data_IF_008305478210
#
_entry.id   IF_008305478210
#
_cell.length_a   1.000
_cell.length_b   1.000
_cell.length_c   1.000
_cell.angle_alpha   90.00
_cell.angle_beta   90.00
_cell.angle_gamma   90.00
#
_symmetry.space_group_name_H-M   'P 1'
#
loop_
_entity.id
_entity.type
_entity.pdbx_description
1 polymer ?
#
# COMPACT_ATOMS: atom_id res chain seq x y z
N UNK A 1 -11.54 -43.17 8.21
CA UNK A 1 -10.88 -42.31 7.60
C UNK A 1 -10.77 -40.95 7.96
N UNK A 2 -11.42 -40.25 8.41
CA UNK A 2 -11.46 -38.98 9.00
C UNK A 2 -10.19 -38.79 9.85
N UNK A 3 -9.55 -39.66 10.81
CA UNK A 3 -8.47 -39.43 11.95
C UNK A 3 -7.12 -39.03 11.07
N UNK A 4 -7.05 -40.04 10.01
CA UNK A 4 -5.88 -39.35 9.25
C UNK A 4 -5.47 -37.80 8.57
N UNK A 5 -7.17 -37.63 7.85
CA UNK A 5 -7.24 -36.19 7.13
C UNK A 5 -6.60 -35.14 8.09
N UNK A 6 -7.44 -35.39 9.65
CA UNK A 6 -6.54 -34.44 10.71
C UNK A 6 -5.41 -34.61 11.14
N UNK A 7 -5.08 -35.41 11.24
CA UNK A 7 -3.61 -35.17 11.75
C UNK A 7 -2.56 -34.60 10.93
N UNK A 8 -2.75 -35.15 9.35
CA UNK A 8 -2.14 -34.47 8.15
C UNK A 8 -2.36 -33.33 8.29
N UNK A 9 -3.50 -32.29 8.42
CA UNK A 9 -3.72 -31.05 8.83
C UNK A 9 -3.48 -30.38 9.74
N UNK A 10 -3.26 -30.95 10.65
CA UNK A 10 -2.53 -30.29 11.80
C UNK A 10 -1.24 -30.31 11.62
N UNK A 11 -0.47 -31.48 11.14
CA UNK A 11 1.01 -31.52 11.20
C UNK A 11 1.48 -30.37 9.88
N UNK A 12 0.47 -30.00 8.86
CA UNK A 12 0.59 -29.12 7.81
C UNK A 12 0.37 -27.74 8.68
N UNK A 13 -0.48 -27.52 9.40
CA UNK A 13 -0.31 -26.03 9.37
C UNK A 13 0.83 -25.54 11.03
N UNK A 14 1.25 -27.04 11.77
CA UNK A 14 1.88 -26.36 12.54
C UNK A 14 3.38 -26.38 12.45
N UNK A 15 4.08 -27.61 10.98
CA UNK A 15 5.39 -27.46 10.87
C UNK A 15 5.56 -26.56 9.26
N UNK A 16 4.54 -26.20 8.76
CA UNK A 16 4.49 -25.23 7.39
C UNK A 16 5.90 -24.33 8.12
N UNK A 17 6.85 -23.89 7.48
CA UNK A 17 7.76 -22.64 6.71
C UNK A 17 7.26 -21.90 6.01
N UNK A 18 6.93 -22.61 4.75
CA UNK A 18 6.96 -22.18 3.65
C UNK A 18 5.53 -22.04 2.80
N UNK A 19 4.42 -21.16 3.34
CA UNK A 19 3.09 -21.51 2.09
C UNK A 19 3.16 -20.38 0.51
N UNK A 20 3.12 -21.04 -0.18
CA UNK A 20 2.62 -20.48 -1.54
C UNK A 20 1.09 -21.28 -2.04
N UNK A 21 0.14 -19.82 -1.73
CA UNK A 21 -1.06 -19.95 -2.35
C UNK A 21 -1.72 -20.03 -2.87
N UNK A 22 -1.88 -20.53 -4.21
CA UNK A 22 -2.87 -19.94 -5.58
C UNK A 22 -4.35 -20.47 -4.91
N UNK A 23 -4.77 -19.07 -4.82
CA UNK A 23 -6.43 -19.73 -4.75
C UNK A 23 -7.02 -19.65 -6.07
N UNK A 24 -7.98 -20.67 -5.94
CA UNK A 24 -8.34 -20.78 -7.49
C UNK A 24 -10.19 -20.48 -7.30
N UNK A 25 -10.83 -20.10 -8.27
CA UNK A 25 -11.81 -19.08 -7.72
C UNK A 25 -13.04 -19.48 -6.96
N UNK A 26 -13.07 -20.93 -7.14
CA UNK A 26 -14.38 -21.46 -6.50
C UNK A 26 -14.45 -21.46 -5.19
N UNK A 27 -13.61 -22.59 -4.31
CA UNK A 27 -13.57 -23.12 -3.04
C UNK A 27 -12.23 -23.46 -2.11
N UNK A 28 -11.24 -22.26 -2.45
CA UNK A 28 -9.69 -22.33 -2.23
C UNK A 28 -9.70 -21.70 -0.73
N UNK A 29 -10.81 -20.94 -0.43
CA UNK A 29 -10.97 -20.24 0.85
C UNK A 29 -11.32 -21.31 2.07
N UNK A 30 -11.94 -22.56 2.02
CA UNK A 30 -12.64 -23.38 2.72
C UNK A 30 -11.58 -23.98 3.80
N UNK A 31 -10.28 -24.37 3.24
CA UNK A 31 -9.29 -25.16 3.34
C UNK A 31 -8.80 -24.26 4.54
N UNK A 32 -7.80 -23.34 4.25
CA UNK A 32 -7.43 -22.46 5.12
C UNK A 32 -8.68 -21.88 6.46
N UNK A 33 -9.94 -21.18 6.50
CA UNK A 33 -10.41 -21.30 7.19
C UNK A 33 -11.04 -22.32 8.01
N UNK A 34 -10.99 -23.32 7.24
CA UNK A 34 -11.89 -25.08 7.91
C UNK A 34 -10.02 -25.18 9.09
N UNK A 35 -9.07 -25.02 8.56
CA UNK A 35 -7.53 -25.00 9.29
C UNK A 35 -7.70 -24.23 10.87
N UNK A 36 -8.21 -23.45 10.90
CA UNK A 36 -7.94 -22.43 11.71
C UNK A 36 -9.39 -22.54 12.16
N UNK A 37 -10.48 -22.52 11.73
CA UNK A 37 -11.71 -23.27 12.84
C UNK A 37 -11.75 -24.16 13.70
N UNK A 38 -10.45 -25.19 12.80
CA UNK A 38 -10.49 -26.43 13.58
C UNK A 38 -9.45 -26.39 14.81
N UNK A 39 -8.30 -25.79 14.48
CA UNK A 39 -7.24 -25.51 15.50
C UNK A 39 -7.91 -24.53 16.44
N UNK A 40 -8.95 -23.84 16.66
CA UNK A 40 -9.82 -23.33 17.59
C UNK A 40 -10.82 -23.77 18.56
N UNK A 41 -10.89 -25.28 17.85
CA UNK A 41 -11.86 -26.39 18.50
C UNK A 41 -10.70 -27.83 19.29
N UNK A 42 -9.80 -28.11 19.02
CA UNK A 42 -8.93 -28.90 18.81
C UNK A 42 -7.76 -29.17 19.56
N UNK A 43 -7.44 -27.33 19.89
CA UNK A 43 -5.57 -27.72 20.16
C UNK A 43 -5.56 -27.02 21.27
N UNK A 44 -6.67 -25.89 21.62
CA UNK A 44 -6.73 -25.07 22.12
C UNK A 44 -7.10 -25.23 23.88
N UNK A 45 -7.58 -26.57 23.88
CA UNK A 45 -8.03 -27.24 25.30
C UNK A 45 -6.66 -27.85 25.48
N UNK A 46 -5.62 -27.98 24.72
CA UNK A 46 -4.40 -28.94 24.72
C UNK A 46 -3.06 -28.14 25.02
N UNK A 47 -2.63 -27.10 24.99
CA UNK A 47 -0.93 -26.86 24.53
C UNK A 47 -0.95 -25.45 24.71
N UNK A 48 0.05 -24.98 25.35
CA UNK A 48 0.46 -23.43 25.34
C UNK A 48 1.57 -23.03 24.10
N UNK A 49 1.41 -23.48 23.05
CA UNK A 49 2.17 -23.27 21.48
C UNK A 49 0.93 -23.70 20.40
N UNK A 50 -0.32 -22.59 20.74
CA UNK A 50 -1.57 -22.98 20.07
C UNK A 50 -1.72 -22.06 19.01
N UNK A 51 -0.96 -21.56 18.30
CA UNK A 51 -0.84 -20.87 17.08
C UNK A 51 -0.85 -21.46 15.80
N UNK A 52 -1.82 -21.62 14.61
CA UNK A 52 -1.50 -22.36 13.74
C UNK A 52 -0.43 -21.40 12.58
N UNK A 53 0.24 -22.45 12.28
CA UNK A 53 1.64 -21.45 11.04
C UNK A 53 2.17 -20.36 12.50
N UNK A 54 2.82 -21.26 13.42
CA UNK A 54 3.66 -20.67 14.53
C UNK A 54 5.00 -20.67 13.83
N UNK A 55 5.62 -21.74 13.02
CA UNK A 55 6.28 -22.13 12.16
C UNK A 55 6.91 -21.14 10.80
N UNK A 56 5.90 -20.37 10.31
CA UNK A 56 5.72 -19.75 8.76
C UNK A 56 6.42 -18.77 8.88
N UNK A 57 7.72 -18.93 8.35
CA UNK A 57 8.86 -18.15 7.32
C UNK A 57 8.28 -17.48 6.34
N UNK A 58 7.67 -17.67 5.76
CA UNK A 58 7.40 -17.25 4.38
C UNK A 58 5.74 -17.26 3.77
N UNK A 59 5.05 -16.76 3.73
CA UNK A 59 3.67 -16.44 3.10
C UNK A 59 3.35 -15.64 1.51
N UNK A 60 3.54 -16.29 0.60
CA UNK A 60 2.90 -15.67 -0.40
C UNK A 60 1.75 -15.78 -1.21
N UNK A 61 0.57 -15.13 -1.20
CA UNK A 61 -0.89 -15.89 -1.75
C UNK A 61 -1.06 -15.00 -2.78
N UNK A 62 -1.50 -15.97 -3.85
CA UNK A 62 -1.72 -15.18 -4.73
C UNK A 62 -2.93 -15.93 -5.54
N UNK A 63 -3.94 -15.14 -5.63
CA UNK A 63 -5.07 -15.38 -6.94
C UNK A 63 -4.65 -15.33 -7.85
N UNK A 64 -4.65 -16.83 -9.01
CA UNK A 64 -4.85 -16.94 -10.16
C UNK A 64 -5.49 -15.44 -11.00
N UNK A 65 -4.74 -14.91 -11.26
CA UNK A 65 -5.05 -13.53 -12.01
C UNK A 65 -6.63 -13.48 -12.20
N UNK A 66 -7.40 -12.40 -11.51
CA UNK A 66 -8.79 -11.70 -11.98
C UNK A 66 -8.46 -12.19 -13.43
N UNK A 67 -9.31 -12.53 -13.74
CA UNK A 67 -8.93 -13.55 -15.71
C UNK A 67 -10.05 -12.50 -15.86
N UNK A 68 -9.69 -11.68 -16.34
CA UNK A 68 -9.92 -9.86 -17.40
C UNK A 68 -10.52 -10.12 -18.16
N UNK A 69 -11.74 -11.60 -18.08
CA UNK A 69 -12.77 -11.80 -18.69
C UNK A 69 -13.90 -11.34 -18.58
N UNK A 70 -14.60 -10.48 -19.17
CA UNK A 70 -16.05 -10.10 -19.74
C UNK A 70 -17.20 -10.21 -18.82
N UNK A 71 -17.28 -10.97 -18.20
CA UNK A 71 -18.69 -11.68 -17.89
C UNK A 71 -19.06 -11.22 -16.12
N UNK A 72 -20.02 -10.17 -16.15
CA UNK A 72 -21.15 -10.43 -14.73
C UNK A 72 -21.23 -11.44 -13.80
N UNK A 73 -20.25 -12.07 -13.32
CA UNK A 73 -20.62 -12.50 -11.48
C UNK A 73 -20.30 -11.53 -10.79
N UNK A 74 -21.01 -11.31 -10.02
CA UNK A 74 -20.78 -10.66 -8.62
C UNK A 74 -19.22 -10.97 -8.24
N UNK A 75 -18.79 -9.95 -7.45
CA UNK A 75 -17.74 -10.58 -6.83
C UNK A 75 -18.20 -12.05 -5.69
N UNK A 76 -18.05 -13.42 -6.24
CA UNK A 76 -18.72 -13.84 -5.14
C UNK A 76 -17.75 -13.60 -3.67
N UNK A 77 -18.81 -13.97 -2.38
CA UNK A 77 -17.81 -13.48 -1.37
C UNK A 77 -16.65 -14.54 -0.60
N UNK A 78 -16.02 -14.37 -1.42
CA UNK A 78 -14.43 -15.05 -1.01
C UNK A 78 -14.14 -14.55 0.08
N UNK A 79 -14.26 -15.35 0.82
CA UNK A 79 -13.69 -14.67 2.15
C UNK A 79 -12.45 -15.41 2.12
N UNK A 80 -11.15 -14.28 1.98
CA UNK A 80 -9.82 -14.42 2.18
C UNK A 80 -9.39 -14.28 3.39
N UNK A 81 -9.27 -15.45 4.50
CA UNK A 81 -8.58 -15.27 5.83
C UNK A 81 -7.40 -15.39 5.69
N UNK A 82 -6.51 -14.35 6.03
CA UNK A 82 -4.95 -14.32 5.86
C UNK A 82 -4.21 -14.68 7.15
N UNK A 83 -3.51 -15.90 7.91
CA UNK A 83 -2.95 -16.05 8.83
C UNK A 83 -1.57 -15.18 8.44
N UNK A 84 -1.19 -14.04 9.74
CA UNK A 84 -0.19 -13.23 10.19
C UNK A 84 1.26 -14.24 10.49
N UNK A 85 2.27 -14.63 9.30
CA UNK A 85 3.16 -15.05 9.51
C UNK A 85 3.99 -14.87 11.36
N UNK A 86 4.47 -16.21 12.26
CA UNK A 86 4.89 -15.01 13.89
C UNK A 86 6.59 -14.99 13.38
N UNK A 87 7.37 -16.23 12.09
CA UNK A 87 8.71 -16.03 12.33
C UNK A 87 8.95 -15.39 10.78
N UNK A 88 8.51 -14.06 10.43
CA UNK A 88 8.84 -14.04 9.22
C UNK A 88 9.32 -12.34 9.25
N UNK A 89 10.44 -11.99 8.29
CA UNK A 89 10.65 -10.70 8.43
C UNK A 89 10.10 -10.38 6.74
N UNK A 90 9.15 -10.96 5.78
CA UNK A 90 8.50 -10.56 4.44
C UNK A 90 7.28 -11.20 4.71
N UNK A 91 6.14 -10.51 4.27
CA UNK A 91 4.93 -11.03 4.20
C UNK A 91 4.64 -10.32 3.06
N UNK A 92 4.23 -11.25 1.98
CA UNK A 92 3.61 -10.58 0.09
C UNK A 92 2.35 -11.15 0.06
N UNK A 93 1.71 -10.00 -0.16
CA UNK A 93 -0.20 -10.61 -0.43
C UNK A 93 -0.30 -10.11 -2.05
N UNK A 94 -0.49 -10.79 -2.81
CA UNK A 94 -0.82 -10.40 -4.36
C UNK A 94 -2.34 -10.93 -4.40
N UNK A 95 -3.37 -10.22 -5.59
CA UNK A 95 -4.39 -10.16 -6.08
C UNK A 95 -5.76 -10.77 -5.48
N UNK A 96 -5.45 -10.43 -4.06
CA UNK A 96 -6.48 -11.27 -3.09
C UNK A 96 -7.59 -10.30 -2.37
N UNK A 97 -8.82 -10.30 -2.46
CA UNK A 97 -9.72 -9.63 -1.63
C UNK A 97 -9.93 -10.34 -0.45
N UNK A 98 -9.63 -9.13 0.47
CA UNK A 98 -9.29 -9.44 1.89
C UNK A 98 -10.59 -9.33 2.72
N UNK A 99 -11.27 -10.28 3.51
CA UNK A 99 -11.90 -9.91 4.58
C UNK A 99 -11.98 -9.80 5.57
N UNK A 100 -11.07 -10.54 6.29
CA UNK A 100 -9.93 -10.66 7.87
C UNK A 100 -8.45 -11.45 7.30
N UNK A 101 -8.09 -10.67 8.39
CA UNK A 101 -6.62 -10.74 9.01
C UNK A 101 -6.41 -11.54 10.08
N UNK A 102 -5.60 -13.13 10.47
CA UNK A 102 -5.59 -12.84 12.28
C UNK A 102 -4.35 -12.94 12.30
N UNK A 103 -3.78 -12.26 13.20
CA UNK A 103 -2.85 -11.76 13.75
C UNK A 103 -2.16 -13.31 15.52
N UNK A 104 -1.24 -13.02 15.72
CA UNK A 104 -0.76 -13.97 16.32
C UNK A 104 -0.88 -12.97 18.21
N UNK A 105 -2.06 -12.97 18.37
CA UNK A 105 -2.46 -12.40 19.49
C UNK A 105 -2.99 -13.00 20.59
N UNK A 106 -2.99 -12.73 22.10
CA UNK A 106 -3.36 -13.54 23.53
C UNK A 106 -4.99 -13.56 23.08
N UNK A 107 -5.75 -14.93 22.64
CA UNK A 107 -7.46 -14.93 22.73
C UNK A 107 -8.00 -14.68 23.26
N UNK A 108 -7.67 -14.20 24.62
CA UNK A 108 -9.00 -13.72 26.02
C UNK A 108 -9.27 -11.91 25.49
N UNK A 109 -9.12 -11.74 23.72
CA UNK A 109 -9.09 -10.78 23.62
C UNK A 109 -9.25 -10.99 21.97
N UNK A 110 -10.54 -12.08 21.86
CA UNK A 110 -10.77 -12.55 19.86
C UNK A 110 -11.34 -11.23 19.13
N UNK A 111 -10.57 -10.11 19.12
CA UNK A 111 -11.02 -9.20 17.68
C UNK A 111 -10.47 -9.82 16.75
N UNK A 112 -11.84 -10.05 15.71
CA UNK A 112 -11.63 -10.33 14.45
C UNK A 112 -12.42 -8.60 13.66
N UNK A 113 -10.92 -7.98 13.40
CA UNK A 113 -11.82 -7.30 12.91
C UNK A 113 -12.01 -7.75 11.42
N UNK A 114 -13.21 -7.68 11.42
CA UNK A 114 -14.46 -7.62 9.77
C UNK A 114 -13.93 -6.83 9.23
N UNK A 115 -13.46 -6.90 8.39
CA UNK A 115 -12.98 -5.75 7.06
C UNK A 115 -14.51 -5.26 6.35
N UNK A 116 -15.80 -5.87 6.31
CA UNK A 116 -17.03 -5.68 5.27
C UNK A 116 -17.79 -5.07 6.74
N UNK A 117 -17.91 -5.14 8.25
CA UNK A 117 -18.80 -4.85 8.75
C UNK A 117 -18.34 -4.00 10.42
N UNK A 118 -17.20 -3.24 10.31
CA UNK A 118 -16.63 -2.55 11.49
C UNK A 118 -17.19 -0.84 11.26
N UNK A 119 -18.56 -0.98 11.19
CA UNK A 119 -19.49 0.51 11.07
C UNK A 119 -19.79 0.36 12.70
N UNK A 120 -19.49 -0.55 13.59
CA UNK A 120 -19.86 0.39 14.86
C UNK A 120 -19.22 -0.44 16.06
N UNK A 121 -17.97 -0.80 15.31
CA UNK A 121 -17.24 -1.05 16.97
C UNK A 121 -16.16 -0.23 16.61
N UNK A 122 -15.55 0.26 18.30
CA UNK A 122 -14.77 1.46 18.48
C UNK A 122 -13.92 1.46 17.88
N UNK A 123 -13.69 2.24 16.85
CA UNK A 123 -12.01 2.72 16.57
C UNK A 123 -11.30 2.72 17.90
N UNK A 124 -10.11 2.16 17.93
CA UNK A 124 -9.12 1.49 18.96
C UNK A 124 -8.95 0.82 19.60
N UNK A 125 -9.62 -0.53 19.16
CA UNK A 125 -9.14 -1.92 19.26
C UNK A 125 -7.17 -2.09 19.03
N UNK A 126 -6.22 -1.16 19.34
CA UNK A 126 -5.40 -1.72 19.13
C UNK A 126 -4.91 -2.92 19.61
N UNK A 127 -4.01 -3.73 18.49
CA UNK A 127 -3.41 -4.84 19.11
C UNK A 127 -2.28 -4.08 19.80
N UNK A 128 -2.26 -4.37 21.15
CA UNK A 128 -1.23 -3.83 22.18
C UNK A 128 -0.32 -5.04 22.75
N UNK A 129 -0.34 -6.30 22.57
CA UNK A 129 -0.04 -7.59 23.02
C UNK A 129 0.05 -8.62 22.37
N UNK A 130 1.28 -9.49 22.42
CA UNK A 130 1.36 -10.76 21.19
C UNK A 130 1.27 -11.53 22.28
N UNK A 131 1.09 -12.64 21.86
CA UNK A 131 1.21 -14.19 22.86
C UNK A 131 2.75 -14.01 23.28
N UNK A 132 3.23 -14.35 24.56
CA UNK A 132 4.28 -14.16 25.26
C UNK A 132 5.41 -15.30 24.85
N UNK A 133 4.72 -16.11 23.85
CA UNK A 133 5.57 -16.90 22.96
C UNK A 133 5.99 -16.64 21.28
N UNK A 134 5.77 -15.39 21.18
CA UNK A 134 6.15 -14.33 19.76
C UNK A 134 6.48 -13.20 20.11
N UNK A 135 7.95 -12.93 19.38
CA UNK A 135 8.45 -11.82 19.00
C UNK A 135 7.89 -11.12 17.66
N UNK A 136 7.15 -10.07 17.09
CA UNK A 136 6.85 -9.48 16.04
C UNK A 136 8.40 -9.28 15.05
N UNK A 137 9.10 -10.13 14.06
CA UNK A 137 9.49 -9.97 13.14
C UNK A 137 9.59 -9.55 12.08
N UNK A 138 8.30 -9.10 11.68
CA UNK A 138 7.97 -8.64 10.13
C UNK A 138 9.11 -7.08 10.00
N UNK A 139 9.69 -7.55 8.85
CA UNK A 139 10.48 -5.61 8.70
C UNK A 139 9.57 -5.55 7.17
N UNK A 140 8.99 -5.96 6.64
CA UNK A 140 8.72 -6.03 5.13
C UNK A 140 7.26 -6.40 4.87
N UNK A 141 6.43 -5.65 4.32
CA UNK A 141 4.80 -5.62 4.26
C UNK A 141 4.76 -5.52 2.81
N UNK A 142 4.25 -6.02 1.99
CA UNK A 142 3.58 -5.94 0.68
C UNK A 142 1.88 -6.54 0.40
N UNK A 143 1.69 -5.28 0.06
CA UNK A 143 0.01 -5.91 -0.36
C UNK A 143 -0.01 -5.09 -2.10
N UNK A 144 -0.13 -5.86 -2.80
CA UNK A 144 -0.44 -6.03 -4.33
C UNK A 144 -1.68 -6.40 -5.11
N UNK A 145 -2.22 -4.91 -6.06
CA UNK A 145 -3.51 -5.37 -6.09
C UNK A 145 -4.39 -6.57 -5.60
N UNK A 146 -4.12 -5.97 -4.28
CA UNK A 146 -5.33 -6.57 -3.02
C UNK A 146 -6.47 -5.39 -2.86
N UNK A 147 -8.16 -6.18 -2.47
CA UNK A 147 -9.10 -5.35 -2.05
C UNK A 147 -8.97 -5.60 -0.63
N UNK A 148 -9.16 -4.71 0.02
CA UNK A 148 -10.03 -4.22 1.53
C UNK A 148 -11.00 -3.21 1.53
N UNK A 149 -11.56 -3.06 2.77
CA UNK A 149 -12.09 -1.52 3.36
C UNK A 149 -11.03 -0.79 3.70
N UNK A 150 -11.15 0.50 3.50
CA UNK A 150 -10.00 2.04 4.37
C UNK A 150 -9.62 1.45 5.70
N UNK A 151 -10.86 1.68 6.59
CA UNK A 151 -10.91 1.86 8.07
C UNK A 151 -10.09 0.90 8.65
N UNK A 152 -10.44 -0.28 8.51
CA UNK A 152 -9.62 -1.49 8.84
C UNK A 152 -8.10 -1.81 8.73
N UNK A 153 -7.74 -1.20 7.59
CA UNK A 153 -6.34 -1.04 7.06
C UNK A 153 -5.13 0.07 7.82
N UNK A 154 -5.34 1.12 8.08
CA UNK A 154 -4.79 1.77 8.76
C UNK A 154 -4.55 0.98 10.45
N UNK A 155 -5.48 0.62 10.88
CA UNK A 155 -5.60 0.16 12.21
C UNK A 155 -5.21 -1.30 12.30
N UNK A 156 -4.92 -1.83 11.41
CA UNK A 156 -4.10 -3.01 11.47
C UNK A 156 -2.66 -2.40 11.60
N UNK A 157 -2.23 -1.28 10.87
CA UNK A 157 -0.58 -0.86 11.55
C UNK A 157 -0.80 -0.40 12.49
N UNK A 158 -1.29 -0.17 13.08
CA UNK A 158 -1.82 0.34 14.84
C UNK A 158 -1.31 -1.34 15.60
N UNK A 159 -1.07 -1.91 15.16
CA UNK A 159 -0.95 -3.81 15.94
C UNK A 159 0.50 -3.42 16.10
N UNK A 160 0.78 -3.76 17.59
CA UNK A 160 2.70 -4.02 17.86
C UNK A 160 3.03 -5.20 16.79
N UNK A 161 1.98 -5.99 16.78
CA UNK A 161 3.16 -7.00 15.33
C UNK A 161 3.99 -5.93 14.20
N UNK A 162 3.51 -4.76 14.03
CA UNK A 162 4.39 -3.86 12.91
C UNK A 162 5.62 -3.09 13.38
N UNK A 163 5.61 -3.42 14.55
CA UNK A 163 6.46 -2.79 15.38
C UNK A 163 8.08 -2.69 14.62
N UNK A 164 8.54 -3.23 14.04
CA UNK A 164 10.11 -3.92 13.56
C UNK A 164 9.52 -3.57 12.54
N UNK A 165 8.76 -2.88 11.39
CA UNK A 165 8.07 -2.95 9.82
C UNK A 165 9.20 -1.94 9.47
N UNK A 166 9.80 -1.81 8.38
CA UNK A 166 10.89 -1.19 8.10
C UNK A 166 10.11 -0.45 6.67
N UNK A 167 9.71 -1.62 5.86
CA UNK A 167 9.26 -1.42 4.46
C UNK A 167 7.61 -1.73 4.49
N UNK A 168 7.46 -0.76 4.25
CA UNK A 168 5.56 -0.58 3.69
C UNK A 168 5.09 -0.62 2.63
N UNK A 169 4.65 -1.63 1.44
CA UNK A 169 4.26 -1.46 -0.23
C UNK A 169 2.79 -2.00 -0.35
N UNK A 170 2.06 -0.77 -0.81
CA UNK A 170 0.42 -0.92 -1.33
C UNK A 170 0.15 -0.43 -2.08
N UNK A 171 0.65 -1.30 -3.32
CA UNK A 171 0.30 -1.29 -4.98
C UNK A 171 -0.68 -1.38 -5.41
N UNK A 172 -1.46 -0.87 -5.93
CA UNK A 172 -2.66 -0.73 -6.88
C UNK A 172 -4.21 -1.62 -5.58
N UNK A 173 -4.17 -1.12 -4.42
CA UNK A 173 -4.98 -1.49 -3.89
C UNK A 173 -6.47 -1.12 -4.60
N UNK A 174 -7.40 -2.07 -4.74
CA UNK A 174 -8.84 -2.56 -4.86
C UNK A 174 -9.66 -1.31 -4.62
N UNK A 175 -10.71 -0.91 -5.61
CA UNK A 175 -11.82 -0.22 -4.57
C UNK A 175 -12.53 -0.79 -5.08
N UNK A 176 -12.88 -1.65 -3.45
CA UNK A 176 -14.57 -1.48 -3.59
C UNK A 176 -15.28 0.33 -3.40
N UNK A 177 -15.32 1.25 -4.40
CA UNK A 177 -15.85 1.84 -4.35
C UNK A 177 -15.67 2.95 -3.28
N UNK A 178 -15.20 4.63 -3.95
CA UNK A 178 -15.36 5.44 -3.45
C UNK A 178 -14.73 6.41 -1.98
N UNK A 179 -14.27 5.21 -1.08
CA UNK A 179 -13.93 5.82 0.12
C UNK A 179 -12.26 6.27 0.16
N UNK A 180 -11.59 5.85 -0.27
CA UNK A 180 -10.10 6.34 -0.23
C UNK A 180 -10.59 8.03 -1.04
N UNK A 181 -11.49 8.08 -1.78
CA UNK A 181 -10.85 9.51 -2.27
C UNK A 181 -12.22 10.50 -1.75
N UNK A 182 -13.25 10.37 -1.33
CA UNK A 182 -14.26 11.23 -0.32
C UNK A 182 -13.93 10.80 0.89
N UNK A 183 -14.14 11.86 1.87
CA UNK A 183 -13.43 11.86 2.73
C UNK A 183 -14.58 11.61 4.11
N UNK A 184 -15.53 10.65 4.07
CA UNK A 184 -16.34 9.96 4.65
C UNK A 184 -16.12 9.64 5.40
N UNK A 185 -15.15 8.88 4.93
CA UNK A 185 -14.51 7.56 6.43
C UNK A 185 -12.80 7.45 6.74
N UNK A 186 -12.29 7.96 5.88
CA UNK A 186 -10.90 8.24 5.80
C UNK A 186 -10.13 9.52 5.77
N UNK A 187 -9.72 8.96 7.78
CA UNK A 187 -8.92 11.00 7.97
C UNK A 187 -7.46 10.74 7.35
N UNK A 188 -7.53 11.29 5.59
CA UNK A 188 -6.05 11.40 5.45
C UNK A 188 -5.04 12.44 5.76
N UNK A 189 -5.82 13.27 6.28
CA UNK A 189 -4.96 14.90 6.77
C UNK A 189 -4.31 14.06 8.63
N UNK A 190 -4.55 12.97 8.75
CA UNK A 190 -3.70 12.26 9.78
C UNK A 190 -3.08 10.93 9.63
N UNK A 191 -3.20 10.67 8.04
CA UNK A 191 -2.29 9.59 7.58
C UNK A 191 -1.33 8.87 8.18
N UNK A 192 -0.15 9.87 8.09
CA UNK A 192 1.07 9.62 8.21
C UNK A 192 1.53 9.82 9.82
N UNK A 193 0.63 10.26 10.71
CA UNK A 193 -0.09 10.20 11.97
C UNK A 193 0.27 8.88 12.53
N UNK A 194 -0.60 8.53 11.67
CA UNK A 194 -1.20 6.87 12.49
C UNK A 194 -0.16 5.84 12.01
N UNK A 195 0.58 5.93 10.94
CA UNK A 195 1.93 5.05 10.81
C UNK A 195 2.77 5.44 11.74
N UNK A 196 3.02 6.85 11.51
CA UNK A 196 4.06 7.12 12.41
C UNK A 196 4.56 6.75 14.09
N UNK A 197 2.82 6.50 15.05
CA UNK A 197 2.76 6.06 15.66
C UNK A 197 3.45 4.43 16.08
N UNK A 198 3.18 3.43 14.74
CA UNK A 198 2.30 2.30 14.88
C UNK A 198 4.16 1.29 14.54
N UNK A 199 4.79 1.82 13.08
CA UNK A 199 5.92 0.70 12.82
C UNK A 199 7.18 2.13 12.95
N UNK A 200 7.43 2.63 14.30
CA UNK A 200 8.49 3.32 14.94
C UNK A 200 9.86 3.33 13.96
N UNK A 201 10.10 1.93 13.18
CA UNK A 201 10.91 1.76 12.07
C UNK A 201 11.10 1.67 11.01
N UNK A 202 9.98 2.53 10.49
CA UNK A 202 9.65 2.10 8.47
C UNK A 202 10.25 3.60 8.23
N UNK A 203 11.14 2.89 7.22
CA UNK A 203 12.01 3.75 6.36
C UNK A 203 11.52 4.13 4.55
N UNK A 204 11.08 3.18 4.39
CA UNK A 204 10.36 3.31 3.05
C UNK A 204 8.74 2.96 2.85
N UNK A 205 7.63 3.69 2.35
CA UNK A 205 6.73 3.96 2.32
C UNK A 205 6.34 3.90 0.81
N UNK A 206 5.49 2.84 0.43
CA UNK A 206 5.09 3.07 -1.27
C UNK A 206 3.48 2.81 -1.48
N UNK A 207 2.72 3.87 -1.73
CA UNK A 207 1.26 3.89 -1.63
C UNK A 207 0.61 4.22 -2.99
N UNK A 208 -0.18 3.49 -3.65
CA UNK A 208 -0.56 3.56 -4.61
C UNK A 208 -2.03 2.94 -4.37
N UNK A 209 -2.87 3.62 -5.24
CA UNK A 209 -4.75 3.54 -5.46
C UNK A 209 -4.90 3.00 -6.78
N UNK A 210 -5.39 1.84 -6.99
CA UNK A 210 -5.79 0.78 -8.02
C UNK A 210 -5.39 1.82 -9.51
N UNK A 211 -4.87 1.17 -10.52
CA UNK A 211 -4.71 1.59 -11.86
C UNK A 211 -4.35 -0.29 -12.59
N UNK A 212 -5.70 -0.38 -13.34
CA UNK A 212 -5.56 -1.30 -14.44
C UNK A 212 -6.74 -1.86 -14.71
N UNK A 213 -7.76 -0.64 -14.99
CA UNK A 213 -9.34 -1.16 -15.95
C UNK A 213 -9.45 -0.15 -17.02
N UNK A 214 -8.84 -0.21 -17.75
CA UNK A 214 -8.96 0.09 -19.00
C UNK A 214 -10.15 -1.24 -19.68
N UNK A 215 -11.13 -1.11 -19.15
CA UNK A 215 -12.34 -1.74 -19.95
C UNK A 215 -13.64 -2.03 -19.15
N UNK A 216 -13.58 -1.16 -18.21
CA UNK A 216 -14.34 -1.54 -17.47
C UNK A 216 -16.06 -0.96 -17.09
N UNK A 217 -17.40 -0.63 -18.26
CA UNK A 217 -18.06 0.32 -17.83
C UNK A 217 -18.76 0.73 -17.37
N UNK A 218 -18.97 0.24 -15.96
CA UNK A 218 -20.00 0.57 -14.75
C UNK A 218 -19.43 1.35 -13.57
N UNK A 219 -17.91 0.71 -13.76
CA UNK A 219 -17.47 1.41 -12.23
C UNK A 219 -16.27 2.52 -12.95
N UNK A 220 -15.54 2.36 -14.07
CA UNK A 220 -14.81 3.64 -15.06
C UNK A 220 -15.38 4.60 -15.47
N UNK A 221 -16.58 5.22 -14.67
CA UNK A 221 -17.39 6.18 -14.98
C UNK A 221 -16.77 7.24 -14.33
N UNK A 222 -16.11 7.00 -12.79
CA UNK A 222 -15.63 7.67 -11.90
C UNK A 222 -14.11 7.92 -12.26
N UNK A 223 -13.85 8.88 -13.03
CA UNK A 223 -12.36 8.93 -13.69
C UNK A 223 -11.82 9.12 -12.52
N UNK A 224 -10.07 8.76 -12.24
CA UNK A 224 -9.27 8.76 -10.60
C UNK A 224 -9.12 10.15 -10.12
N UNK A 225 -9.71 10.26 -9.28
CA UNK A 225 -10.10 11.53 -8.35
C UNK A 225 -8.99 11.62 -7.82
N UNK A 226 -8.04 12.87 -7.69
CA UNK A 226 -7.11 13.54 -6.45
C UNK A 226 -7.89 12.92 -5.42
N UNK A 227 -7.44 13.15 -3.72
CA UNK A 227 -7.74 13.35 -2.68
C UNK A 227 -8.08 14.69 -2.53
N UNK A 228 -9.49 14.88 -2.26
CA UNK A 228 -10.54 15.96 -1.28
C UNK A 228 -9.37 16.70 -0.38
N UNK A 229 -8.65 16.03 0.33
CA UNK A 229 -7.66 16.34 1.82
C UNK A 229 -6.42 15.24 1.35
N UNK A 230 -5.44 16.36 1.06
CA UNK A 230 -4.54 15.60 1.32
C UNK A 230 -3.68 14.15 2.26
N UNK A 231 -3.01 13.37 1.78
CA UNK A 231 -2.65 12.58 2.60
C UNK A 231 -1.29 13.37 3.41
N UNK A 232 -1.77 13.56 5.00
CA UNK A 232 -1.20 14.78 5.85
C UNK A 232 -0.18 13.89 6.83
N UNK A 233 0.89 14.87 7.78
CA UNK A 233 0.97 14.58 8.63
C UNK A 233 2.17 13.31 8.34
N UNK A 234 2.97 13.14 6.59
CA UNK A 234 4.07 12.01 6.49
C UNK A 234 5.27 12.42 7.69
N UNK A 235 5.49 13.69 7.88
CA UNK A 235 6.54 14.53 8.22
C UNK A 235 6.52 13.54 9.72
N UNK A 236 5.66 12.74 10.22
CA UNK A 236 5.36 12.82 11.65
C UNK A 236 6.31 11.45 11.65
N UNK A 237 6.64 10.74 10.32
CA UNK A 237 7.30 9.38 10.02
C UNK A 237 8.71 9.54 10.67
N UNK A 238 9.14 9.77 11.76
CA UNK A 238 10.60 9.98 12.26
C UNK A 238 11.76 9.60 10.53
N UNK A 239 11.34 8.18 11.06
CA UNK A 239 12.51 7.57 9.87
C UNK A 239 12.38 7.55 8.24
N UNK A 240 11.23 7.88 7.99
CA UNK A 240 11.00 7.69 6.75
C UNK A 240 11.85 8.79 5.84
N UNK A 241 12.32 8.18 5.12
CA UNK A 241 13.28 8.59 4.27
C UNK A 241 13.23 8.10 2.32
N UNK A 242 12.62 7.23 2.15
CA UNK A 242 12.07 6.35 1.16
C UNK A 242 10.24 7.05 0.83
N UNK A 243 10.05 7.88 -0.06
CA UNK A 243 8.60 7.66 -0.30
C UNK A 243 8.03 7.76 -1.79
N UNK A 244 6.94 6.94 -2.36
CA UNK A 244 6.52 6.96 -3.07
C UNK A 244 5.27 6.88 -3.61
N UNK A 245 4.43 7.45 -3.78
CA UNK A 245 3.53 7.86 -3.72
C UNK A 245 2.35 8.48 -5.09
N UNK A 246 0.95 8.02 -5.35
CA UNK A 246 0.45 8.48 -6.17
C UNK A 246 0.12 10.45 -5.85
N UNK A 247 0.88 10.90 -6.96
CA UNK A 247 0.44 12.93 -7.22
C UNK A 247 -0.95 13.00 -6.41
N UNK A 248 -1.83 12.63 -6.83
CA UNK A 248 -3.71 12.71 -6.42
C UNK A 248 -3.43 12.39 -4.97
N UNK A 249 -2.63 11.58 -4.18
CA UNK A 249 -2.82 11.78 -2.90
C UNK A 249 -2.07 13.05 -1.88
N UNK A 250 -1.25 13.66 -2.35
CA UNK A 250 -0.52 14.66 -1.97
C UNK A 250 -0.83 16.06 -2.42
N UNK A 251 -1.82 16.18 -3.73
CA UNK A 251 -2.41 17.24 -4.06
C UNK A 251 -3.35 17.65 -4.75
N UNK A 252 -4.22 17.86 -4.73
CA UNK A 252 -5.64 18.23 -6.35
C UNK A 252 -4.61 18.51 -7.06
N UNK A 253 -3.49 17.53 -7.61
CA UNK A 253 -3.15 17.99 -9.25
C UNK A 253 -4.24 18.46 -10.83
N UNK A 254 -5.12 18.19 -10.39
CA UNK A 254 -6.09 18.83 -11.43
C UNK A 254 -6.44 20.05 -11.40
N UNK A 255 -6.04 20.63 -10.09
CA UNK A 255 -6.51 22.25 -9.96
C UNK A 255 -5.54 23.34 -10.82
N UNK A 256 -5.77 24.46 -10.82
CA UNK A 256 -4.72 25.69 -11.53
C UNK A 256 -3.76 25.84 -10.79
N UNK A 257 -3.97 26.21 -9.21
CA UNK A 257 -2.93 26.01 -8.56
C UNK A 257 -2.11 24.74 -7.42
N UNK A 258 -1.97 24.19 -8.47
CA UNK A 258 -1.38 22.75 -8.29
C UNK A 258 -0.18 22.79 -8.02
N UNK A 259 0.56 23.66 -8.77
CA UNK A 259 2.11 23.52 -8.75
C UNK A 259 2.25 24.58 -7.62
N UNK A 260 1.61 25.51 -7.04
CA UNK A 260 1.86 26.29 -5.66
C UNK A 260 1.64 25.26 -4.73
N UNK A 261 0.42 24.07 -4.45
CA UNK A 261 0.02 23.55 -3.51
C UNK A 261 1.57 22.56 -3.38
N UNK A 262 1.72 21.44 -4.96
CA UNK A 262 3.50 21.07 -4.28
C UNK A 262 3.97 21.65 -3.96
N UNK A 263 4.68 22.97 -3.94
CA UNK A 263 5.65 23.38 -3.40
C UNK A 263 5.23 23.92 -1.71
N UNK A 264 3.84 23.62 -0.76
CA UNK A 264 3.99 23.86 0.09
C UNK A 264 4.34 22.41 0.95
N UNK A 265 4.16 20.75 0.04
CA UNK A 265 4.38 19.87 0.58
C UNK A 265 5.69 19.27 1.81
N UNK A 266 6.79 20.18 1.40
CA UNK A 266 8.21 20.02 2.18
C UNK A 266 7.60 20.60 3.58
N UNK A 267 7.13 21.51 3.81
CA UNK A 267 6.57 22.34 5.10
C UNK A 267 5.42 21.98 5.57
N UNK A 268 4.21 21.61 4.85
CA UNK A 268 2.98 20.57 5.52
C UNK A 268 2.47 19.11 5.16
N UNK A 269 3.35 18.51 4.75
CA UNK A 269 3.51 17.06 4.43
C UNK A 269 4.33 16.33 4.75
N UNK A 270 5.74 16.07 4.05
CA UNK A 270 6.82 15.56 3.54
C UNK A 270 7.58 15.59 4.60
N UNK A 271 8.23 14.46 4.98
CA UNK A 271 9.52 14.46 6.62
C UNK A 271 10.67 15.20 5.80
N UNK A 272 11.56 15.40 5.98
CA UNK A 272 12.97 16.57 6.02
C UNK A 272 13.96 15.72 5.38
N UNK A 273 13.87 14.72 5.94
CA UNK A 273 14.70 13.58 5.98
C UNK A 273 14.81 12.75 4.52
N UNK A 274 13.93 12.99 3.76
CA UNK A 274 13.71 12.29 2.42
C UNK A 274 15.08 12.11 1.41
N UNK A 275 15.21 11.05 1.08
CA UNK A 275 16.65 11.15 0.49
C UNK A 275 15.90 10.28 -1.03
N UNK A 276 14.86 9.99 -0.59
CA UNK A 276 14.40 9.81 -2.39
C UNK A 276 12.63 9.73 -2.37
N UNK A 277 12.36 10.79 -3.01
CA UNK A 277 10.69 10.98 -3.67
C UNK A 277 10.20 10.59 -4.84
N UNK A 278 8.98 9.89 -4.96
CA UNK A 278 8.34 9.32 -5.98
C UNK A 278 7.36 9.71 -6.13
N UNK A 279 7.05 10.51 -7.14
CA UNK A 279 5.40 10.78 -7.40
C UNK A 279 5.23 10.07 -8.79
N UNK A 280 4.13 9.35 -8.20
CA UNK A 280 3.19 8.26 -8.97
C UNK A 280 1.78 8.90 -9.58
N UNK A 281 1.41 8.14 -11.09
CA UNK A 281 0.33 8.25 -11.76
C UNK A 281 0.20 9.65 -12.01
N UNK A 282 1.25 10.89 -12.46
CA UNK A 282 1.30 12.24 -12.60
C UNK A 282 0.27 12.46 -14.33
N UNK A 283 -0.80 13.22 -14.07
CA UNK A 283 -1.53 13.60 -14.87
C UNK A 283 -0.34 14.27 -16.20
N UNK A 284 -0.98 13.99 -17.19
CA UNK A 284 -0.24 14.95 -18.10
C UNK A 284 -0.46 17.00 -18.31
N UNK A 285 -1.66 16.90 -17.63
CA UNK A 285 -1.89 18.23 -17.77
C UNK A 285 -1.32 18.84 -16.43
N UNK A 286 -0.90 17.85 -15.28
CA UNK A 286 -0.14 18.60 -14.49
C UNK A 286 1.40 19.02 -15.09
N UNK A 287 2.18 18.16 -15.35
CA UNK A 287 3.35 18.05 -16.02
C UNK A 287 3.68 19.31 -16.99
N UNK A 288 2.71 19.48 -17.86
CA UNK A 288 2.64 20.70 -18.72
C UNK A 288 2.61 21.96 -18.23
N UNK A 289 1.69 22.05 -16.91
CA UNK A 289 1.98 23.20 -16.02
C UNK A 289 3.40 23.38 -15.03
N UNK A 290 3.43 22.31 -15.06
CA UNK A 290 5.23 22.03 -14.88
C UNK A 290 6.35 22.84 -15.59
N UNK A 291 5.56 22.69 -16.95
CA UNK A 291 6.44 22.55 -17.90
C UNK A 291 6.32 24.13 -18.44
N UNK A 292 5.10 24.51 -18.67
CA UNK A 292 4.84 26.20 -19.00
C UNK A 292 5.62 26.90 -17.82
N UNK A 293 5.36 26.46 -16.85
CA UNK A 293 5.91 27.66 -15.59
C UNK A 293 7.39 28.23 -15.82
N UNK A 294 7.92 27.00 -16.52
CA UNK A 294 9.65 26.64 -16.21
C UNK A 294 10.24 28.04 -17.75
N UNK A 295 9.13 27.28 -18.74
CA UNK A 295 8.98 27.88 -19.73
C UNK A 295 8.98 29.12 -20.11
N UNK A 296 7.76 30.11 -19.44
CA UNK A 296 7.48 31.24 -18.86
C UNK A 296 8.54 32.08 -18.98
N UNK A 297 8.14 33.39 -19.43
CA UNK A 297 9.43 34.81 -19.48
C UNK A 297 9.94 34.63 -17.82
N UNK A 298 9.19 34.28 -16.79
CA UNK A 298 9.92 34.32 -15.03
C UNK A 298 10.53 33.05 -14.66
N UNK A 299 10.57 32.02 -15.72
CA UNK A 299 11.30 30.90 -15.58
C UNK A 299 11.12 29.88 -14.45
N UNK A 300 9.97 29.62 -13.90
CA UNK A 300 9.90 29.16 -12.61
C UNK A 300 10.16 27.63 -12.70
N UNK A 301 11.25 27.32 -11.66
CA UNK A 301 11.91 25.67 -12.08
C UNK A 301 10.59 25.29 -10.22
N UNK A 302 9.75 24.64 -10.72
CA UNK A 302 8.65 24.23 -9.60
C UNK A 302 9.20 23.25 -8.84
N UNK A 303 9.87 22.14 -9.89
CA UNK A 303 10.49 20.88 -9.07
C UNK A 303 11.70 21.09 -8.29
N UNK A 304 12.81 22.56 -8.93
CA UNK A 304 13.42 22.90 -8.27
C UNK A 304 13.47 23.86 -6.74
N UNK A 305 12.16 24.52 -6.86
CA UNK A 305 11.59 24.71 -5.72
C UNK A 305 11.28 23.88 -5.01
N UNK A 306 10.77 22.85 -5.01
CA UNK A 306 9.84 21.76 -4.18
C UNK A 306 11.51 20.95 -3.69
N UNK A 307 12.84 20.84 -3.93
CA UNK A 307 14.05 20.10 -3.70
C UNK A 307 14.02 21.44 -2.77
N UNK A 308 14.38 22.58 -3.20
CA UNK A 308 14.72 23.52 -1.99
C UNK A 308 14.15 23.05 -0.37
N UNK A 309 12.93 22.57 -0.36
CA UNK A 309 12.82 22.35 0.71
C UNK A 309 13.04 20.84 1.84
N UNK A 310 13.34 20.18 0.18
CA UNK A 310 13.69 18.59 0.76
C UNK A 310 15.14 18.57 0.70
N UNK A 311 15.76 19.06 1.74
CA UNK A 311 17.73 19.38 1.74
C UNK A 311 18.16 18.20 1.36
N UNK A 312 17.89 16.80 1.86
CA UNK A 312 18.24 15.58 2.34
C UNK A 312 17.71 14.81 0.70
N UNK A 313 16.98 15.22 -0.20
CA UNK A 313 16.50 14.40 -1.16
C UNK A 313 17.73 14.49 -2.30
N UNK A 314 17.75 13.68 -2.68
CA UNK A 314 19.41 13.23 -3.96
C UNK A 314 18.30 12.63 -5.39
N UNK A 315 17.22 12.24 -4.73
CA UNK A 315 16.53 11.45 -5.86
C UNK A 315 14.90 11.75 -6.09
N UNK A 316 14.53 12.22 -7.18
CA UNK A 316 13.36 13.08 -7.78
C UNK A 316 12.70 11.94 -8.54
N UNK A 317 11.99 11.47 -8.76
CA UNK A 317 11.50 10.26 -9.52
C UNK A 317 9.79 10.96 -10.14
N UNK A 318 9.70 10.85 -10.91
CA UNK A 318 7.92 11.53 -11.80
C UNK A 318 7.58 10.31 -12.69
N UNK A 319 6.67 9.69 -12.17
CA UNK A 319 6.23 8.57 -12.74
C UNK A 319 4.84 8.66 -13.71
N UNK A 320 4.66 8.70 -15.15
CA UNK A 320 3.28 8.66 -15.78
C UNK A 320 2.81 7.82 -16.14
N UNK A 321 0.82 7.73 -16.50
CA UNK A 321 0.32 6.78 -16.57
C UNK A 321 0.59 6.45 -18.31
N UNK A 322 1.32 7.92 -19.24
CA UNK A 322 1.20 7.82 -20.82
C UNK A 322 2.76 8.43 -20.98
N UNK A 323 3.05 8.45 -22.41
CA UNK A 323 4.34 8.79 -22.62
C UNK A 323 3.95 10.23 -23.08
N UNK A 324 4.81 11.33 -21.91
CA UNK A 324 4.27 12.84 -22.58
C UNK A 324 5.06 13.41 -23.93
N UNK A 325 4.57 14.51 -24.50
CA UNK A 325 4.81 14.75 -25.57
C UNK A 325 6.37 15.01 -25.81
N UNK A 326 7.25 14.95 -27.06
CA UNK A 326 8.46 15.38 -26.85
C UNK A 326 8.98 16.56 -26.46
N UNK A 327 8.13 17.51 -26.61
CA UNK A 327 8.44 19.02 -26.37
C UNK A 327 8.70 18.88 -24.48
N UNK A 328 7.70 18.59 -24.26
CA UNK A 328 7.44 18.07 -22.43
C UNK A 328 8.71 17.69 -22.09
N UNK A 329 8.94 16.44 -22.40
CA UNK A 329 10.08 15.55 -22.67
C UNK A 329 11.32 16.55 -22.07
N UNK A 330 11.66 17.48 -23.78
CA UNK A 330 13.04 18.25 -23.10
C UNK A 330 12.70 19.41 -22.34
N UNK A 331 11.50 19.77 -22.02
CA UNK A 331 11.76 20.91 -21.08
C UNK A 331 12.16 20.31 -19.92
N UNK A 332 11.26 19.32 -19.60
CA UNK A 332 12.00 18.25 -18.40
C UNK A 332 13.24 17.34 -18.31
N UNK A 333 14.34 17.64 -19.41
CA UNK A 333 15.57 17.66 -20.02
C UNK A 333 16.23 19.00 -18.76
N UNK A 334 16.00 19.77 -19.19
CA UNK A 334 16.16 21.13 -18.68
C UNK A 334 16.19 21.45 -17.17
N UNK A 335 14.84 20.83 -16.53
CA UNK A 335 14.76 21.09 -15.16
C UNK A 335 15.40 20.13 -14.74
N UNK A 336 15.90 19.07 -15.03
CA UNK A 336 17.06 18.10 -14.25
C UNK A 336 18.54 18.87 -14.47
N UNK A 337 18.44 19.45 -15.72
CA UNK A 337 19.89 19.77 -15.93
C UNK A 337 19.87 20.59 -14.85
N UNK A 338 19.40 21.34 -14.36
CA UNK A 338 19.03 22.76 -13.09
C UNK A 338 19.10 22.15 -11.82
N UNK A 339 18.58 20.88 -11.44
CA UNK A 339 18.24 20.04 -10.40
C UNK A 339 19.42 19.61 -9.95
N UNK A 340 19.70 19.17 -10.83
CA UNK A 340 21.57 18.15 -11.27
C UNK A 340 22.75 19.34 -10.45
N UNK A 341 22.46 20.58 -11.31
CA UNK A 341 23.53 21.26 -10.35
C UNK A 341 23.36 21.44 -9.04
N UNK A 342 22.22 20.99 -8.65
CA UNK A 342 21.84 21.21 -7.09
C UNK A 342 21.88 20.49 -6.14
N UNK A 343 22.59 18.88 -7.05
CA UNK A 343 22.77 17.43 -6.61
C UNK A 343 21.67 16.61 -6.47
N UNK A 344 20.55 17.48 -7.27
CA UNK A 344 19.08 16.24 -7.44
C UNK A 344 19.21 15.31 -8.98
N UNK A 345 19.13 14.38 -8.67
CA UNK A 345 19.00 13.41 -9.80
C UNK A 345 17.43 13.45 -10.04
N UNK A 346 16.84 13.96 -11.42
CA UNK A 346 15.75 14.03 -11.91
C UNK A 346 15.26 13.13 -13.03
N UNK A 347 14.53 11.75 -12.93
CA UNK A 347 14.17 10.67 -13.69
C UNK A 347 12.62 10.61 -13.60
N UNK A 348 12.44 10.60 -15.15
CA UNK A 348 10.94 9.75 -15.92
C UNK A 348 10.58 9.43 -16.20
N UNK A 349 9.82 8.57 -15.26
CA UNK A 349 9.61 6.69 -15.55
C UNK A 349 7.78 7.05 -16.36
N UNK A 350 7.67 6.09 -17.47
CA UNK A 350 6.33 5.95 -18.09
C UNK A 350 6.13 4.72 -18.24
N UNK A 351 4.91 4.45 -17.29
CA UNK A 351 4.05 3.46 -17.25
C UNK A 351 3.49 3.01 -18.47
N UNK A 352 3.70 1.77 -19.06
CA UNK A 352 3.17 1.07 -20.35
C UNK A 352 1.90 0.77 -20.13
N UNK A 353 0.76 0.63 -21.21
CA UNK A 353 -0.37 0.25 -20.94
C UNK A 353 -0.57 -0.99 -20.34
N UNK A 354 0.60 -2.30 -20.90
CA UNK A 354 0.48 -3.25 -19.73
C UNK A 354 0.95 -3.31 -18.30
N UNK A 355 1.17 -2.41 -18.04
CA UNK A 355 1.55 -2.38 -16.30
C UNK A 355 2.89 -2.36 -16.36
N UNK A 356 3.57 -2.69 -17.21
CA UNK A 356 5.41 -2.54 -17.47
C UNK A 356 6.17 -1.44 -16.74
N UNK A 357 7.06 -0.77 -15.90
CA UNK A 357 7.37 0.35 -15.95
C UNK A 357 8.76 0.47 -16.81
N UNK A 358 8.84 1.07 -18.19
CA UNK A 358 9.79 1.06 -18.70
C UNK A 358 10.32 2.44 -18.41
N UNK A 359 11.81 2.52 -17.96
CA UNK A 359 12.35 3.25 -17.41
C UNK A 359 12.59 3.66 -19.44
N UNK A 360 12.02 4.93 -19.51
CA UNK A 360 12.05 5.58 -20.47
C UNK A 360 13.18 6.66 -20.74
N UNK A 361 14.10 7.61 -19.39
CA UNK A 361 14.88 8.42 -19.70
C UNK A 361 15.52 8.59 -18.52
N UNK A 362 16.38 8.13 -17.97
CA UNK A 362 17.31 9.30 -17.25
C UNK A 362 17.37 10.76 -17.45
N UNK A 363 16.86 11.56 -17.13
CA UNK A 363 17.25 13.07 -17.62
C UNK A 363 18.14 13.85 -17.57
N UNK A 364 18.89 13.15 -16.13
CA UNK A 364 20.41 13.47 -16.31
C UNK A 364 21.06 12.27 -15.24
#
# INVERSE_FOLDING_TARGET
MINHTLALILTLATNLEDIQVQARRENNGSLVSTLLQYYRTAEEVASRNSYPFCKLKNLVSWSSKFERRDHWIEPAPAFSWIPMPVKADTCSLHGLNMTWIEYPVLKENLYHPSLKWLISVPTFTYITAMHPGFTPMLRVFEMNECNSDTMDFLDMFGSVYFRNLEILRLTKLGLSHTRWYRGIRMNWSNFGRFLGKSPPKLKMLQVSISWDLPGYFWYARERPRDLEVSAGALNEILNLNHLTMDIGMLVHSFAENACDELLKLPVTVLPQCLEHFTITNVNLGFLRRVVAAYTASERRNVFGQLMTGLPHCHYFTVETYRKPSDWTVEALKLIGIDLYKSGVELALWVRQDNGEIEKNDRLV
#
